data_IF_274946152360
#
_entry.id   IF_274946152360
#
_cell.length_a   1.000
_cell.length_b   1.000
_cell.length_c   1.000
_cell.angle_alpha   90.00
_cell.angle_beta   90.00
_cell.angle_gamma   90.00
#
_symmetry.space_group_name_H-M   'P 1'
#
loop_
_entity.id
_entity.type
_entity.pdbx_description
1 polymer ?
#
# COMPACT_ATOMS: atom_id res chain seq x y z
N UNK A 1 35.19 24.52 -22.07
CA UNK A 1 33.94 25.00 -22.30
C UNK A 1 33.17 23.46 -22.97
N UNK A 2 32.76 22.38 -22.54
CA UNK A 2 32.03 21.11 -23.22
C UNK A 2 30.46 21.66 -22.50
N UNK A 3 29.57 21.78 -23.61
CA UNK A 3 28.03 21.83 -23.68
C UNK A 3 27.78 20.36 -23.83
N UNK A 4 27.87 19.66 -23.11
CA UNK A 4 26.76 18.59 -22.81
C UNK A 4 25.57 18.86 -23.09
N UNK A 5 25.01 18.88 -24.22
CA UNK A 5 23.59 18.38 -24.19
C UNK A 5 22.77 17.22 -23.36
N UNK A 6 22.36 17.41 -22.81
CA UNK A 6 21.45 16.04 -22.19
C UNK A 6 20.41 16.55 -23.37
N UNK A 7 20.11 15.78 -24.36
CA UNK A 7 18.77 15.56 -25.12
C UNK A 7 17.59 15.40 -24.50
N UNK A 8 17.71 14.09 -23.21
CA UNK A 8 16.49 13.56 -22.93
C UNK A 8 16.64 13.50 -20.79
N UNK A 9 15.42 14.16 -20.75
CA UNK A 9 15.28 14.50 -19.02
C UNK A 9 13.93 14.62 -19.13
N UNK A 10 13.14 15.02 -17.65
CA UNK A 10 11.74 14.90 -17.96
C UNK A 10 11.70 15.88 -16.44
N UNK A 11 10.61 16.31 -16.69
CA UNK A 11 10.06 17.20 -15.57
C UNK A 11 9.47 16.25 -14.04
N UNK A 12 9.97 17.00 -13.13
CA UNK A 12 9.72 16.06 -11.50
C UNK A 12 9.08 17.48 -10.94
N UNK A 13 7.99 17.05 -10.46
CA UNK A 13 7.26 18.05 -9.53
C UNK A 13 7.46 17.94 -8.03
N UNK A 14 7.68 19.15 -7.12
CA UNK A 14 7.86 19.61 -5.90
C UNK A 14 6.37 18.72 -5.52
N UNK A 15 6.56 18.62 -4.04
CA UNK A 15 5.34 18.21 -3.46
C UNK A 15 5.25 18.03 -2.00
N UNK A 16 4.58 17.80 -1.31
CA UNK A 16 4.60 17.64 -0.09
C UNK A 16 6.06 17.05 0.92
N UNK A 17 6.44 16.04 0.10
CA UNK A 17 7.90 15.53 0.54
C UNK A 17 9.22 16.71 0.36
N UNK A 18 9.39 17.56 -1.13
CA UNK A 18 10.08 18.29 -0.53
C UNK A 18 10.04 19.81 0.02
N UNK A 19 8.54 19.69 0.54
CA UNK A 19 8.03 20.98 1.42
C UNK A 19 8.85 20.61 2.75
N UNK A 20 8.32 19.00 3.28
CA UNK A 20 8.87 18.90 4.22
C UNK A 20 10.63 18.56 4.38
N UNK A 21 11.11 17.90 3.40
CA UNK A 21 12.66 18.43 3.64
C UNK A 21 12.92 20.02 3.28
N UNK A 22 12.08 21.28 3.63
CA UNK A 22 12.42 22.74 3.60
C UNK A 22 13.07 23.05 2.88
N UNK A 23 12.90 22.15 1.16
CA UNK A 23 13.11 22.91 -0.37
C UNK A 23 12.46 23.89 -0.34
N UNK A 24 12.62 25.16 -1.17
CA UNK A 24 12.25 26.47 -1.17
C UNK A 24 10.80 26.14 -2.37
N UNK A 25 9.84 25.37 -2.06
CA UNK A 25 8.43 25.29 -2.15
C UNK A 25 7.37 25.89 -1.12
N UNK A 26 6.73 27.04 -1.93
CA UNK A 26 6.19 27.60 -0.94
C UNK A 26 4.29 26.97 -1.09
N UNK A 27 4.38 25.97 -1.86
CA UNK A 27 2.47 25.37 -2.45
C UNK A 27 2.93 24.30 -3.00
N UNK A 28 1.90 23.16 -2.46
CA UNK A 28 1.63 21.79 -3.21
C UNK A 28 1.02 22.41 -4.76
N UNK A 29 1.00 21.22 -5.67
CA UNK A 29 0.55 21.56 -7.05
C UNK A 29 -0.76 21.44 -6.85
N UNK A 30 -1.40 22.60 -7.52
CA UNK A 30 -2.81 22.93 -7.56
C UNK A 30 -3.73 22.24 -9.19
N UNK A 31 -4.69 21.57 -8.68
CA UNK A 31 -5.62 21.62 -9.96
C UNK A 31 -7.03 21.79 -9.30
N UNK A 32 -8.12 22.01 -10.26
CA UNK A 32 -9.17 22.10 -9.68
C UNK A 32 -10.48 21.98 -10.98
N UNK A 33 -11.53 20.86 -10.01
CA UNK A 33 -12.27 19.89 -11.36
C UNK A 33 -12.83 20.72 -12.32
N UNK A 34 -13.01 22.26 -11.68
CA UNK A 34 -13.83 23.00 -12.90
C UNK A 34 -12.80 24.06 -13.54
N UNK A 35 -11.41 23.48 -13.51
CA UNK A 35 -10.59 24.13 -14.24
C UNK A 35 -10.09 22.68 -15.04
N UNK A 36 -10.22 22.73 -15.92
CA UNK A 36 -10.48 21.28 -16.59
C UNK A 36 -8.82 21.41 -17.89
N UNK A 37 -8.09 20.48 -17.53
CA UNK A 37 -7.12 19.89 -17.84
C UNK A 37 -6.19 20.90 -17.27
N UNK A 38 -6.04 21.60 -15.99
CA UNK A 38 -5.22 23.13 -15.67
C UNK A 38 -4.49 21.70 -14.20
N UNK A 39 -3.36 21.71 -14.59
CA UNK A 39 -2.88 21.32 -13.12
C UNK A 39 -1.29 22.78 -12.98
N UNK A 40 -0.88 23.32 -11.83
CA UNK A 40 0.18 24.19 -11.72
C UNK A 40 1.17 23.58 -10.72
N UNK A 41 2.10 24.01 -10.48
CA UNK A 41 3.03 22.73 -9.82
C UNK A 41 4.39 23.57 -9.83
N UNK A 42 5.19 23.73 -8.45
CA UNK A 42 6.20 23.62 -8.83
C UNK A 42 7.28 22.30 -9.25
N UNK A 43 8.40 22.48 -9.99
CA UNK A 43 9.36 21.62 -10.27
C UNK A 43 10.85 21.68 -11.11
N UNK A 44 11.44 20.84 -11.83
CA UNK A 44 12.65 20.74 -11.91
C UNK A 44 12.81 19.83 -13.05
N UNK A 45 13.28 20.59 -14.15
CA UNK A 45 13.79 19.59 -15.50
C UNK A 45 15.43 18.74 -14.99
N UNK A 46 14.83 17.34 -15.15
CA UNK A 46 16.36 16.80 -15.21
C UNK A 46 16.12 15.05 -15.19
N UNK A 47 16.72 14.53 -13.96
CA UNK A 47 16.98 12.94 -14.07
C UNK A 47 15.74 12.90 -12.84
N UNK A 48 16.21 14.01 -11.48
CA UNK A 48 15.51 13.37 -10.37
C UNK A 48 14.94 14.83 -10.06
N UNK A 49 14.41 15.15 -8.63
CA UNK A 49 13.92 15.82 -8.10
C UNK A 49 15.06 16.92 -7.90
N UNK A 50 15.30 18.13 -8.11
CA UNK A 50 17.01 19.03 -8.14
C UNK A 50 16.55 19.66 -6.71
N UNK A 51 17.07 19.51 -5.71
CA UNK A 51 17.78 20.98 -4.64
C UNK A 51 17.90 22.58 -4.86
N UNK A 52 17.59 22.48 -6.34
CA UNK A 52 17.89 24.01 -6.56
C UNK A 52 16.52 24.97 -6.22
N UNK A 53 16.64 26.11 -6.55
CA UNK A 53 15.09 27.55 -6.40
C UNK A 53 14.44 27.09 -7.60
N UNK A 54 13.43 26.32 -7.47
CA UNK A 54 12.61 25.68 -8.22
C UNK A 54 11.77 27.10 -9.54
N UNK A 55 11.24 26.77 -10.70
CA UNK A 55 10.55 27.54 -11.00
C UNK A 55 9.05 26.74 -10.91
N UNK A 56 7.85 27.73 -11.32
CA UNK A 56 6.43 27.31 -11.63
C UNK A 56 6.26 26.56 -12.75
N UNK A 57 5.31 25.67 -13.11
CA UNK A 57 5.09 24.93 -14.74
C UNK A 57 3.46 24.56 -14.24
N UNK A 58 3.05 24.81 -15.40
CA UNK A 58 1.68 24.72 -15.51
C UNK A 58 1.11 23.36 -17.25
N UNK A 59 0.61 22.64 -16.85
CA UNK A 59 0.17 21.82 -17.77
C UNK A 59 -1.47 22.28 -18.17
N UNK A 60 -2.09 22.64 -19.13
CA UNK A 60 -3.58 22.67 -19.73
C UNK A 60 -3.96 21.31 -20.27
N UNK A 61 -3.12 20.46 -20.10
CA UNK A 61 -4.24 19.20 -20.77
C UNK A 61 -4.11 17.73 -19.89
N UNK A 62 -4.15 18.38 -18.32
CA UNK A 62 -3.82 17.22 -17.59
C UNK A 62 -2.38 16.35 -17.15
N UNK A 63 -1.31 17.12 -17.73
CA UNK A 63 -0.31 16.81 -17.12
C UNK A 63 0.41 15.70 -18.38
N UNK A 64 0.28 15.88 -19.30
CA UNK A 64 0.79 15.31 -20.99
C UNK A 64 1.77 16.54 -21.42
N UNK A 65 1.35 17.61 -21.26
CA UNK A 65 2.67 18.55 -21.91
C UNK A 65 2.41 19.95 -20.70
N UNK A 66 3.89 20.47 -20.65
CA UNK A 66 3.87 21.43 -19.41
C UNK A 66 4.45 22.57 -20.27
N UNK A 67 4.68 23.65 -19.68
CA UNK A 67 4.96 24.61 -19.96
C UNK A 67 5.91 25.52 -18.71
N UNK A 68 6.95 25.88 -18.87
CA UNK A 68 7.10 27.01 -17.61
C UNK A 68 6.47 27.83 -17.27
N UNK A 69 6.05 28.68 -16.79
CA UNK A 69 4.62 29.38 -16.28
C UNK A 69 5.12 30.80 -15.53
N UNK A 70 6.45 30.39 -14.46
CA UNK A 70 6.45 31.79 -13.84
C UNK A 70 8.01 31.51 -13.80
N UNK A 71 8.90 32.06 -13.79
CA UNK A 71 10.71 31.45 -13.14
C UNK A 71 10.41 32.34 -11.72
N UNK A 72 11.50 31.19 -10.78
CA UNK A 72 11.62 31.14 -9.51
C UNK A 72 9.85 30.52 -8.84
N UNK A 73 10.06 30.55 -7.28
CA UNK A 73 8.89 30.29 -6.71
C UNK A 73 8.02 30.80 -6.90
N UNK A 74 6.11 30.70 -6.95
CA UNK A 74 5.24 31.62 -6.75
C UNK A 74 4.09 31.08 -6.09
N UNK A 75 3.34 31.50 -4.90
CA UNK A 75 2.13 31.05 -4.70
C UNK A 75 0.77 31.51 -5.40
N UNK A 76 0.48 30.59 -5.80
CA UNK A 76 -0.86 30.57 -7.16
C UNK A 76 -2.03 29.96 -6.61
N UNK A 77 -3.05 30.58 -7.47
CA UNK A 77 -4.58 29.93 -7.11
C UNK A 77 -4.98 30.38 -8.25
N UNK A 78 -6.06 29.38 -8.41
CA UNK A 78 -7.07 29.29 -9.45
C UNK A 78 -8.12 30.23 -9.22
N UNK A 79 -9.16 30.95 -10.11
CA UNK A 79 -10.28 31.79 -10.00
C UNK A 79 -11.23 31.39 -11.05
N UNK A 80 -12.50 31.78 -10.82
CA UNK A 80 -13.75 31.81 -12.41
C UNK A 80 -13.63 30.79 -13.18
N UNK A 81 -13.45 29.35 -12.35
CA UNK A 81 -12.95 28.01 -13.44
C UNK A 81 -12.02 27.85 -14.05
N UNK A 82 -10.38 28.55 -14.16
CA UNK A 82 -9.82 28.75 -14.78
C UNK A 82 -10.02 30.00 -15.88
N UNK A 83 -10.71 30.44 -15.43
CA UNK A 83 -10.60 32.42 -16.20
C UNK A 83 -10.15 33.24 -15.90
N UNK A 84 -9.16 32.90 -14.59
CA UNK A 84 -8.09 33.70 -14.29
C UNK A 84 -7.12 32.89 -13.22
N UNK A 85 -6.05 33.05 -13.50
CA UNK A 85 -4.88 32.66 -12.97
C UNK A 85 -3.99 33.76 -12.42
N UNK A 86 -3.69 33.82 -10.71
CA UNK A 86 -2.82 34.91 -10.26
C UNK A 86 -2.28 34.06 -9.43
N UNK A 87 -0.79 34.87 -9.41
CA UNK A 87 0.33 34.04 -8.68
C UNK A 87 0.85 35.43 -8.12
N UNK A 88 1.31 35.31 -6.86
CA UNK A 88 2.45 36.11 -6.13
C UNK A 88 3.75 35.27 -5.70
N UNK A 89 4.85 36.49 -5.93
CA UNK A 89 6.45 35.85 -6.02
C UNK A 89 6.89 35.36 -4.61
N UNK A 90 7.51 34.14 -4.32
CA UNK A 90 7.84 33.60 -3.10
C UNK A 90 9.13 34.47 -2.66
N UNK A 91 9.05 35.94 -1.63
CA UNK A 91 10.45 36.27 -1.29
C UNK A 91 10.54 36.40 0.15
N UNK A 92 11.93 36.43 0.61
CA UNK A 92 12.06 37.18 1.78
C UNK A 92 12.31 38.56 2.07
N UNK A 93 11.78 39.43 0.89
CA UNK A 93 11.54 40.90 1.06
C UNK A 93 9.88 41.36 0.86
N UNK A 94 9.69 42.50 1.32
CA UNK A 94 8.42 42.86 1.24
C UNK A 94 7.81 42.90 -0.29
N UNK A 95 6.51 42.66 -0.78
CA UNK A 95 6.21 42.71 -1.98
C UNK A 95 5.11 43.46 -1.73
N UNK A 96 4.62 44.02 -2.60
CA UNK A 96 3.21 44.92 -3.31
C UNK A 96 2.89 44.63 -4.58
N UNK A 97 3.01 43.56 -5.66
CA UNK A 97 2.72 43.43 -6.90
C UNK A 97 2.04 42.13 -6.88
N UNK A 98 1.13 41.67 -7.62
CA UNK A 98 0.22 40.38 -8.03
C UNK A 98 0.63 40.19 -9.64
N UNK A 99 0.75 39.32 -9.96
CA UNK A 99 1.01 38.61 -11.12
C UNK A 99 -0.79 38.04 -11.86
N UNK A 100 -0.97 38.46 -12.65
CA UNK A 100 -2.45 37.51 -12.98
C UNK A 100 -2.27 37.18 -14.76
N UNK A 101 -3.11 36.05 -15.11
CA UNK A 101 -3.63 35.39 -16.83
C UNK A 101 -4.65 35.56 -16.72
N UNK A 102 -4.99 35.74 -17.64
CA UNK A 102 -7.12 35.38 -18.20
C UNK A 102 -6.31 34.36 -19.44
N UNK A 103 -5.62 33.41 -19.67
CA UNK A 103 -5.27 32.71 -20.82
C UNK A 103 -4.38 31.63 -20.72
N UNK A 104 -4.92 30.80 -19.21
CA UNK A 104 -4.32 29.28 -18.88
C UNK A 104 -3.07 30.13 -18.46
N UNK A 105 -2.28 30.32 -18.48
CA UNK A 105 -0.83 30.86 -17.51
C UNK A 105 0.10 31.34 -19.12
N UNK A 106 -0.54 31.79 -19.91
CA UNK A 106 0.62 32.33 -21.35
C UNK A 106 0.74 33.15 -21.37
N UNK A 107 0.11 34.37 -21.09
CA UNK A 107 0.42 36.10 -21.03
C UNK A 107 0.24 36.17 -19.14
N UNK A 108 1.01 36.84 -18.69
CA UNK A 108 1.13 37.55 -17.29
C UNK A 108 1.33 39.05 -17.53
N UNK A 109 -0.26 39.61 -16.47
CA UNK A 109 0.35 41.05 -16.37
C UNK A 109 0.45 41.04 -14.72
N UNK A 110 1.52 42.45 -15.17
CA UNK A 110 1.44 42.84 -12.83
C UNK A 110 0.63 43.94 -12.76
N UNK A 111 0.03 43.59 -11.84
CA UNK A 111 -0.20 45.24 -10.87
C UNK A 111 0.27 45.13 -9.44
N UNK A 112 0.15 46.95 -9.16
CA UNK A 112 0.58 47.07 -8.17
C UNK A 112 -0.25 47.47 -6.86
N UNK A 113 -0.61 46.48 -6.29
CA UNK A 113 -1.93 46.55 -5.28
C UNK A 113 -2.12 47.38 -3.65
N UNK A 114 -0.87 47.90 -3.57
CA UNK A 114 -0.15 48.85 -2.67
C UNK A 114 0.82 49.31 -2.67
N UNK A 115 0.73 50.51 -2.01
CA UNK A 115 2.02 51.90 -2.03
C UNK A 115 2.69 51.75 -0.92
N UNK A 116 2.25 50.64 0.18
CA UNK A 116 3.02 50.12 1.21
C UNK A 116 3.27 48.45 1.05
N UNK A 117 4.41 48.01 0.79
CA UNK A 117 5.07 46.52 0.83
C UNK A 117 4.95 45.60 2.10
N UNK A 118 4.21 44.49 1.93
CA UNK A 118 4.16 43.82 2.68
C UNK A 118 4.81 42.17 2.86
N UNK A 119 5.68 41.79 4.20
CA UNK A 119 5.64 40.49 4.36
C UNK A 119 4.62 39.49 3.96
N UNK A 120 4.40 39.54 2.55
CA UNK A 120 3.45 37.92 2.52
C UNK A 120 3.00 37.14 3.29
N UNK A 121 2.16 36.29 3.23
CA UNK A 121 1.90 35.26 4.24
C UNK A 121 1.23 33.63 3.55
N UNK A 122 -0.01 34.65 2.69
CA UNK A 122 -1.18 34.05 2.36
C UNK A 122 -1.82 34.38 1.01
N UNK A 123 -2.33 33.10 0.30
CA UNK A 123 -3.33 33.21 -0.67
C UNK A 123 -4.63 33.06 0.23
N UNK A 124 -5.75 33.47 0.02
CA UNK A 124 -7.39 32.88 0.41
C UNK A 124 -8.55 33.18 -0.66
N UNK A 125 -8.82 32.52 -0.82
CA UNK A 125 -9.80 32.75 -2.28
C UNK A 125 -11.48 31.95 -1.49
N UNK A 126 -12.36 31.87 -2.48
CA UNK A 126 -13.68 31.09 -2.02
C UNK A 126 -13.35 29.90 -2.53
N UNK A 127 -13.15 28.44 -1.66
CA UNK A 127 -13.02 27.02 -1.95
C UNK A 127 -13.83 26.50 -3.70
N UNK A 128 -13.35 25.78 -4.09
CA UNK A 128 -14.25 25.70 -5.44
C UNK A 128 -13.92 26.44 -6.92
N UNK A 129 -12.78 27.18 -6.43
CA UNK A 129 -11.91 28.23 -7.87
C UNK A 129 -13.75 29.17 -8.61
N UNK A 130 -14.80 29.27 -7.71
CA UNK A 130 -15.68 30.01 -8.54
C UNK A 130 -16.14 31.29 -8.44
N UNK A 131 -15.20 31.85 -7.43
CA UNK A 131 -15.41 33.31 -7.28
C UNK A 131 -14.06 33.95 -8.37
N UNK A 132 -14.37 35.52 -8.49
CA UNK A 132 -13.29 36.31 -8.96
C UNK A 132 -12.88 36.98 -7.87
N UNK A 133 -12.90 36.44 -6.34
CA UNK A 133 -12.38 37.54 -5.27
C UNK A 133 -10.51 36.81 -4.62
N UNK A 134 -10.12 37.35 -4.70
CA UNK A 134 -8.95 36.54 -3.80
C UNK A 134 -7.97 37.86 -2.87
N UNK A 135 -8.12 37.32 -1.25
CA UNK A 135 -8.08 38.15 -0.58
C UNK A 135 -6.06 37.48 -0.09
N UNK A 136 -5.05 38.77 -0.41
CA UNK A 136 -3.76 38.56 -0.24
C UNK A 136 -3.50 38.87 1.38
N UNK A 137 -2.75 38.04 1.79
CA UNK A 137 -2.72 38.38 3.28
C UNK A 137 -1.06 38.82 3.71
N UNK A 138 -0.87 39.49 4.34
CA UNK A 138 0.49 39.50 5.44
C UNK A 138 0.70 40.18 6.37
N UNK A 139 1.77 41.04 6.64
CA UNK A 139 2.04 42.31 7.96
C UNK A 139 2.74 43.28 7.02
N UNK A 140 2.35 44.23 7.37
CA UNK A 140 3.68 45.40 7.62
C UNK A 140 4.35 45.69 9.01
N UNK A 141 5.58 45.62 8.65
CA UNK A 141 6.59 45.53 9.84
C UNK A 141 7.51 46.67 9.83
N UNK A 142 7.22 47.62 11.40
CA UNK A 142 7.69 48.60 11.03
C UNK A 142 8.43 48.38 12.50
N UNK A 143 9.54 49.12 12.55
CA UNK A 143 10.60 49.27 14.00
C UNK A 143 10.22 48.52 15.34
N UNK A 144 8.67 48.97 15.77
CA UNK A 144 8.36 49.19 17.06
C UNK A 144 6.98 47.68 16.78
N UNK A 145 6.21 47.42 15.99
CA UNK A 145 5.50 46.64 15.69
C UNK A 145 4.80 45.98 14.30
N UNK A 146 4.39 45.19 14.30
CA UNK A 146 3.37 44.16 13.24
C UNK A 146 2.46 44.14 12.85
N UNK A 147 1.48 45.16 12.23
CA UNK A 147 0.24 44.98 11.83
C UNK A 147 0.21 44.05 10.66
N UNK A 148 -0.79 43.78 11.06
CA UNK A 148 -1.72 42.12 10.19
C UNK A 148 -2.65 43.29 9.12
N UNK A 149 -2.97 43.17 7.59
CA UNK A 149 -3.14 43.11 6.74
C UNK A 149 -3.43 42.51 5.69
N UNK A 150 -5.01 42.42 5.08
CA UNK A 150 -5.54 41.96 4.01
C UNK A 150 -5.98 42.86 2.84
N UNK A 151 -5.56 42.92 1.74
CA UNK A 151 -5.86 43.63 0.27
C UNK A 151 -6.75 42.24 -0.42
N UNK A 152 -7.77 42.71 -0.18
CA UNK A 152 -9.34 41.65 -1.27
C UNK A 152 -9.36 42.74 -2.96
N UNK A 153 -8.92 41.70 -4.26
CA UNK A 153 -9.39 42.17 -5.23
C UNK A 153 -10.19 41.74 -6.08
N UNK A 154 -11.34 42.26 -6.40
CA UNK A 154 -12.49 41.78 -7.26
C UNK A 154 -12.43 41.85 -8.65
N UNK A 155 -12.06 40.51 -9.22
CA UNK A 155 -11.25 40.64 -10.92
C UNK A 155 -12.75 40.83 -11.90
N UNK A 156 -13.98 41.46 -11.63
CA UNK A 156 -15.16 41.60 -12.49
C UNK A 156 -14.91 42.91 -13.33
N UNK A 157 -13.94 44.12 -13.14
CA UNK A 157 -13.70 44.79 -13.73
C UNK A 157 -12.77 44.39 -15.02
N UNK A 158 -11.57 43.55 -14.64
CA UNK A 158 -11.28 42.46 -15.71
C UNK A 158 -11.85 41.86 -16.63
N UNK A 159 -12.88 41.08 -15.79
CA UNK A 159 -13.85 40.01 -17.20
C UNK A 159 -15.22 40.95 -17.06
N UNK A 160 -15.04 41.79 -17.97
CA UNK A 160 -16.58 42.41 -17.94
C UNK A 160 -17.92 41.73 -18.57
N UNK A 161 -17.09 41.14 -19.17
CA UNK A 161 -18.62 40.16 -20.03
C UNK A 161 -18.59 38.85 -19.48
N UNK A 162 -19.84 38.56 -19.44
CA UNK A 162 -19.85 36.86 -19.31
C UNK A 162 -19.23 35.86 -20.81
N UNK A 163 -18.90 34.67 -20.67
CA UNK A 163 -18.78 33.94 -21.39
C UNK A 163 -20.05 33.26 -22.30
N UNK A 164 -19.89 33.58 -23.92
CA UNK A 164 -21.07 33.05 -24.35
C UNK A 164 -19.98 31.53 -25.04
N UNK A 165 -21.21 30.85 -25.81
CA UNK A 165 -20.76 29.90 -26.66
C UNK A 165 -19.63 29.95 -27.67
N UNK A 166 -19.69 30.97 -28.24
CA UNK A 166 -18.41 31.52 -29.24
C UNK A 166 -17.05 31.31 -28.56
N UNK A 167 -16.66 31.36 -27.40
CA UNK A 167 -15.94 31.88 -26.89
C UNK A 167 -15.58 29.95 -26.20
N UNK A 168 -16.31 29.17 -26.19
CA UNK A 168 -15.60 27.97 -25.63
C UNK A 168 -15.28 27.19 -27.31
N UNK A 169 -14.69 25.75 -26.79
CA UNK A 169 -13.74 25.38 -28.00
C UNK A 169 -14.32 23.95 -27.58
N UNK A 170 -14.47 22.83 -28.20
CA UNK A 170 -14.48 21.30 -28.12
C UNK A 170 -12.86 20.53 -28.45
N UNK A 171 -12.44 20.11 -27.06
CA UNK A 171 -11.05 19.73 -26.88
C UNK A 171 -11.67 18.12 -25.90
N UNK A 172 -10.43 17.08 -26.78
CA UNK A 172 -10.51 15.74 -26.48
C UNK A 172 -9.69 15.39 -25.36
N UNK A 173 -10.42 14.80 -24.47
CA UNK A 173 -9.44 14.34 -23.30
C UNK A 173 -8.38 13.47 -23.54
N UNK A 174 -7.25 13.02 -22.93
CA UNK A 174 -6.37 12.00 -23.56
C UNK A 174 -6.02 11.74 -24.72
N UNK A 175 -6.09 12.65 -25.57
CA UNK A 175 -6.01 12.49 -26.92
C UNK A 175 -4.20 12.86 -27.19
N UNK A 176 -3.78 11.69 -27.64
CA UNK A 176 -2.07 11.59 -27.83
C UNK A 176 -1.91 11.01 -29.58
N UNK A 177 -2.76 10.36 -30.44
CA UNK A 177 -2.55 10.11 -31.47
C UNK A 177 -3.99 10.32 -32.50
N UNK A 178 -4.23 11.95 -32.92
CA UNK A 178 -4.85 12.12 -33.93
C UNK A 178 -5.23 11.66 -35.07
N UNK A 179 -6.17 10.91 -34.85
CA UNK A 179 -6.65 9.77 -35.74
C UNK A 179 -6.81 8.76 -35.60
N UNK A 180 -6.57 7.57 -34.49
CA UNK A 180 -6.33 6.59 -34.34
C UNK A 180 -8.08 6.61 -33.82
N UNK A 181 -8.56 5.24 -33.61
CA UNK A 181 -9.94 5.19 -33.43
C UNK A 181 -9.91 4.98 -31.71
N UNK A 182 -9.04 4.63 -30.91
CA UNK A 182 -8.54 4.55 -29.49
C UNK A 182 -8.21 5.67 -29.01
N UNK A 183 -7.89 6.68 -29.36
CA UNK A 183 -7.35 8.21 -29.03
C UNK A 183 -8.82 8.85 -28.22
N UNK A 184 -8.00 9.08 -27.05
CA UNK A 184 -8.71 9.36 -25.59
C UNK A 184 -9.42 8.17 -25.22
N UNK A 185 -9.14 6.87 -25.44
CA UNK A 185 -9.71 6.23 -24.61
C UNK A 185 -9.38 5.86 -23.50
N UNK A 186 -9.67 6.20 -22.32
CA UNK A 186 -9.37 6.09 -20.89
C UNK A 186 -10.13 5.80 -20.01
N UNK A 187 -10.09 4.20 -19.75
CA UNK A 187 -10.74 3.69 -18.83
C UNK A 187 -12.34 3.21 -19.61
N UNK A 188 -12.07 2.28 -20.70
CA UNK A 188 -12.92 2.20 -21.70
C UNK A 188 -14.23 3.20 -22.33
N UNK A 189 -13.56 4.54 -22.18
CA UNK A 189 -14.34 5.82 -22.92
C UNK A 189 -13.49 6.70 -23.29
N UNK A 190 -14.04 7.73 -23.97
CA UNK A 190 -13.62 9.20 -24.28
C UNK A 190 -14.44 10.16 -23.80
N UNK A 191 -13.46 11.63 -23.13
CA UNK A 191 -14.79 12.67 -22.80
C UNK A 191 -14.08 13.66 -23.79
N UNK A 192 -14.83 14.20 -24.41
CA UNK A 192 -15.27 15.15 -25.04
C UNK A 192 -15.51 16.87 -24.22
N UNK A 193 -14.84 17.86 -24.18
CA UNK A 193 -15.44 19.29 -23.48
C UNK A 193 -15.66 20.38 -24.19
N UNK A 194 -16.45 21.19 -23.39
CA UNK A 194 -16.43 22.47 -23.85
C UNK A 194 -15.56 23.53 -23.04
N UNK A 195 -14.35 23.37 -23.62
CA UNK A 195 -13.44 24.71 -22.58
C UNK A 195 -13.44 26.33 -23.42
N UNK A 196 -12.69 27.35 -22.39
CA UNK A 196 -12.76 28.36 -23.01
C UNK A 196 -11.41 28.43 -23.47
N UNK A 197 -11.91 29.17 -24.79
CA UNK A 197 -10.44 29.56 -25.53
C UNK A 197 -9.84 30.42 -24.63
N UNK A 198 -8.10 30.15 -24.96
CA UNK A 198 -7.38 31.49 -23.88
C UNK A 198 -7.08 32.55 -24.95
N UNK A 199 -7.75 32.42 -25.69
CA UNK A 199 -8.16 33.88 -26.70
C UNK A 199 -9.09 34.68 -26.19
N UNK A 200 -10.30 34.07 -25.29
CA UNK A 200 -11.94 34.66 -24.54
C UNK A 200 -11.38 35.23 -23.32
N UNK A 201 -11.27 36.30 -23.43
CA UNK A 201 -11.56 37.40 -21.86
C UNK A 201 -12.52 37.49 -21.68
N UNK A 202 -13.43 36.66 -21.04
CA UNK A 202 -15.04 36.90 -20.45
C UNK A 202 -14.99 35.85 -18.94
N UNK A 203 -15.88 35.92 -18.59
CA UNK A 203 -16.31 35.25 -17.30
C UNK A 203 -17.12 34.46 -17.51
N UNK A 204 -16.88 33.08 -16.94
CA UNK A 204 -17.34 31.61 -17.03
C UNK A 204 -18.56 31.73 -16.21
N UNK A 205 -18.41 32.08 -14.92
CA UNK A 205 -19.62 32.52 -13.78
C UNK A 205 -19.62 31.43 -12.87
N UNK A 206 -20.27 32.11 -11.88
CA UNK A 206 -20.42 31.24 -10.69
C UNK A 206 -20.98 29.95 -10.62
N UNK A 207 -22.12 29.66 -11.61
CA UNK A 207 -23.19 28.76 -11.93
C UNK A 207 -22.30 27.93 -13.12
N UNK A 208 -21.38 28.49 -13.49
CA UNK A 208 -20.84 27.48 -14.31
C UNK A 208 -20.43 26.08 -14.21
N UNK A 209 -21.11 25.14 -15.16
CA UNK A 209 -20.76 23.98 -15.29
C UNK A 209 -20.19 23.25 -16.30
N UNK A 210 -18.94 22.00 -15.92
CA UNK A 210 -18.11 22.17 -16.87
C UNK A 210 -18.69 20.50 -18.18
N UNK A 211 -19.08 21.34 -19.03
CA UNK A 211 -20.28 20.68 -19.95
C UNK A 211 -18.68 19.38 -20.86
N UNK A 212 -19.52 18.40 -20.41
CA UNK A 212 -18.37 17.25 -21.69
C UNK A 212 -19.51 16.09 -21.87
N UNK A 213 -19.47 15.70 -22.66
CA UNK A 213 -19.96 14.26 -23.67
C UNK A 213 -19.28 12.71 -23.74
N UNK A 214 -19.48 12.00 -23.07
CA UNK A 214 -18.77 10.34 -22.85
C UNK A 214 -18.58 9.78 -23.97
N UNK A 215 -17.73 9.34 -25.03
CA UNK A 215 -17.80 8.32 -25.61
C UNK A 215 -17.42 7.02 -25.66
N UNK A 216 -18.60 5.87 -25.57
CA UNK A 216 -17.87 4.55 -25.23
C UNK A 216 -17.11 3.77 -26.54
N UNK A 217 -15.96 3.67 -25.56
CA UNK A 217 -14.79 2.61 -26.40
C UNK A 217 -15.43 0.89 -26.45
N UNK A 218 -14.65 0.60 -27.20
CA UNK A 218 -14.90 -1.13 -27.57
C UNK A 218 -13.96 -1.67 -26.31
N UNK A 219 -14.42 -3.01 -25.50
CA UNK A 219 -13.32 -3.84 -24.82
C UNK A 219 -12.48 -3.89 -25.35
N UNK A 220 -10.65 -3.66 -25.10
CA UNK A 220 -9.66 -4.68 -25.23
C UNK A 220 -9.11 -5.47 -24.29
N UNK A 221 -7.88 -6.53 -24.26
CA UNK A 221 -7.34 -6.90 -23.04
C UNK A 221 -6.69 -5.72 -22.05
N UNK A 222 -6.53 -4.99 -22.31
CA UNK A 222 -6.18 -3.67 -21.34
C UNK A 222 -7.20 -3.21 -20.53
N UNK A 223 -8.80 -2.87 -20.74
CA UNK A 223 -9.39 -2.99 -20.04
C UNK A 223 -10.26 -3.90 -18.70
N UNK A 224 -9.09 -4.47 -18.54
CA UNK A 224 -9.22 -6.18 -17.73
C UNK A 224 -7.82 -5.81 -16.37
N UNK A 225 -8.08 -5.94 -16.08
CA UNK A 225 -6.91 -6.61 -14.84
C UNK A 225 -7.00 -8.33 -14.57
N UNK A 226 -5.59 -8.89 -14.11
CA UNK A 226 -5.98 -10.34 -14.43
C UNK A 226 -5.88 -10.66 -12.51
N UNK A 227 -6.98 -11.02 -12.37
CA UNK A 227 -7.71 -11.57 -11.26
C UNK A 227 -7.08 -12.91 -10.73
N UNK A 228 -7.05 -13.10 -9.55
CA UNK A 228 -6.27 -13.65 -8.75
C UNK A 228 -5.59 -15.24 -8.80
N UNK A 229 -4.45 -15.10 -8.62
CA UNK A 229 -3.97 -16.54 -9.23
C UNK A 229 -3.34 -16.39 -10.83
N UNK A 230 -3.30 -14.94 -11.32
CA UNK A 230 -3.14 -14.97 -13.02
C UNK A 230 -2.04 -13.72 -13.07
N UNK A 231 -1.21 -13.76 -13.81
CA UNK A 231 -0.39 -12.08 -14.16
C UNK A 231 -0.18 -11.99 -15.60
N UNK A 232 0.55 -10.73 -16.05
CA UNK A 232 0.69 -10.64 -17.46
C UNK A 232 2.66 -11.15 -17.30
N UNK A 233 2.58 -11.73 -18.17
CA UNK A 233 4.27 -12.09 -18.56
C UNK A 233 4.57 -10.87 -19.52
N UNK A 234 6.09 -10.21 -19.46
CA UNK A 234 6.52 -9.35 -19.86
C UNK A 234 6.28 -8.94 -21.72
N UNK A 235 5.54 -8.00 -22.20
CA UNK A 235 5.12 -7.53 -23.68
C UNK A 235 3.81 -8.32 -24.11
N UNK A 236 2.95 -8.99 -23.13
CA UNK A 236 1.54 -9.75 -23.37
C UNK A 236 0.70 -9.29 -22.75
N UNK A 237 -0.14 -8.73 -23.49
CA UNK A 237 -1.32 -8.01 -22.94
C UNK A 237 -2.50 -9.21 -22.08
N UNK A 238 -2.11 -10.66 -22.20
CA UNK A 238 -2.95 -11.61 -21.96
C UNK A 238 -2.27 -11.92 -20.24
N UNK A 239 -3.77 -12.39 -19.86
CA UNK A 239 -3.27 -12.49 -18.27
C UNK A 239 -3.13 -14.23 -18.49
N UNK A 240 -2.04 -14.46 -18.13
CA UNK A 240 -1.68 -16.17 -18.03
C UNK A 240 -1.63 -16.80 -16.37
N UNK A 241 -1.78 -18.02 -16.00
CA UNK A 241 -2.22 -18.43 -14.63
C UNK A 241 -0.56 -18.63 -14.13
N UNK A 242 -0.68 -17.98 -12.92
CA UNK A 242 0.59 -18.23 -12.10
C UNK A 242 1.39 -19.84 -12.10
N UNK A 243 2.16 -20.21 -12.65
CA UNK A 243 2.74 -21.81 -12.21
C UNK A 243 2.56 -22.26 -10.53
N UNK A 244 2.99 -20.97 -9.67
CA UNK A 244 3.40 -21.32 -8.06
C UNK A 244 2.98 -20.52 -7.60
N UNK A 245 1.98 -20.34 -6.33
CA UNK A 245 1.79 -19.13 -5.21
C UNK A 245 2.59 -18.93 -4.66
N UNK A 246 2.96 -18.01 -4.25
CA UNK A 246 3.74 -17.42 -3.25
C UNK A 246 3.27 -16.42 -2.54
N UNK A 247 4.22 -16.47 -0.79
CA UNK A 247 4.12 -15.08 0.04
C UNK A 247 2.73 -15.14 0.16
N UNK A 248 1.89 -13.88 -0.03
CA UNK A 248 0.40 -13.50 0.57
C UNK A 248 -0.16 -14.20 -0.69
N UNK A 249 -0.09 -14.25 -2.04
CA UNK A 249 -0.48 -15.47 -2.81
C UNK A 249 -1.13 -16.51 -2.38
N UNK A 250 -0.38 -17.05 -1.78
CA UNK A 250 -0.65 -18.36 -1.16
C UNK A 250 -1.49 -18.33 0.54
N UNK A 251 -1.15 -17.23 1.09
CA UNK A 251 -1.79 -17.37 2.13
C UNK A 251 -3.37 -17.03 2.02
N UNK A 252 -3.64 -15.81 1.11
CA UNK A 252 -4.89 -15.83 0.53
C UNK A 252 -5.60 -16.73 -0.24
N UNK A 253 -4.63 -17.97 -0.56
CA UNK A 253 -5.23 -19.19 -1.55
C UNK A 253 -5.50 -20.23 0.04
N UNK A 254 -5.26 -19.98 0.74
CA UNK A 254 -5.43 -20.89 1.68
C UNK A 254 -6.24 -20.13 2.73
N UNK A 255 -6.07 -19.28 3.29
CA UNK A 255 -7.29 -18.82 4.22
C UNK A 255 -8.73 -17.77 3.74
N UNK A 256 -8.52 -17.42 2.33
CA UNK A 256 -9.39 -16.67 1.18
C UNK A 256 -10.85 -17.03 1.18
N UNK A 257 -11.81 -16.30 1.15
CA UNK A 257 -13.17 -16.46 0.78
C UNK A 257 -13.60 -17.10 -0.42
N UNK A 258 -13.73 -18.65 -0.82
CA UNK A 258 -13.77 -19.03 -1.80
C UNK A 258 -14.47 -18.49 -3.30
N UNK A 259 -15.30 -17.92 -3.01
CA UNK A 259 -15.55 -16.59 -3.92
C UNK A 259 -14.99 -15.75 -4.69
N UNK A 260 -13.65 -15.65 -4.39
CA UNK A 260 -12.42 -14.66 -4.59
C UNK A 260 -11.58 -15.90 -5.19
N UNK A 261 -11.30 -17.08 -4.83
CA UNK A 261 -10.69 -17.97 -5.65
C UNK A 261 -10.93 -18.98 -6.58
N UNK A 262 -12.28 -18.54 -7.21
CA UNK A 262 -13.29 -19.06 -8.10
C UNK A 262 -12.95 -17.98 -9.48
N UNK A 263 -12.13 -18.16 -10.19
CA UNK A 263 -11.84 -16.80 -11.17
C UNK A 263 -11.55 -17.50 -12.51
N UNK A 264 -12.19 -17.03 -13.87
CA UNK A 264 -11.65 -17.24 -15.25
C UNK A 264 -10.30 -16.57 -15.48
N UNK A 265 -9.78 -15.73 -14.68
CA UNK A 265 -8.18 -14.81 -14.80
C UNK A 265 -8.43 -13.58 -15.32
N UNK A 266 -9.68 -13.12 -15.33
CA UNK A 266 -9.63 -11.77 -16.10
C UNK A 266 -10.60 -10.70 -14.96
N UNK A 267 -10.64 -9.80 -14.71
CA UNK A 267 -11.73 -8.78 -14.01
C UNK A 267 -11.72 -7.41 -14.68
N UNK A 268 -12.88 -6.97 -14.95
CA UNK A 268 -13.00 -5.80 -15.75
C UNK A 268 -11.80 -4.49 -14.58
N UNK A 269 -11.05 -3.88 -14.97
CA UNK A 269 -10.89 -2.65 -14.20
C UNK A 269 -11.59 -1.55 -13.41
N UNK A 270 -11.76 -1.02 -12.45
CA UNK A 270 -12.61 -0.70 -11.65
C UNK A 270 -12.56 1.07 -12.16
N UNK A 271 -14.01 1.14 -12.35
CA UNK A 271 -14.47 2.18 -13.15
C UNK A 271 -14.35 2.03 -14.30
N UNK A 272 -13.96 1.70 -15.04
CA UNK A 272 -14.03 0.87 -16.89
C UNK A 272 -15.70 1.03 -17.34
N UNK A 273 -15.90 1.58 -18.15
CA UNK A 273 -17.01 1.87 -19.10
C UNK A 273 -17.14 1.05 -20.50
N UNK A 274 -15.89 0.29 -21.15
CA UNK A 274 -15.81 -0.28 -22.59
C UNK A 274 -17.03 -0.86 -22.31
N UNK A 275 -17.25 -1.18 -23.68
CA UNK A 275 -18.80 -1.95 -23.96
C UNK A 275 -18.44 -2.77 -25.32
N UNK A 276 -19.06 -4.03 -25.74
CA UNK A 276 -18.84 -4.62 -26.31
C UNK A 276 -17.23 -4.87 -26.88
N UNK A 277 -16.34 -5.31 -28.24
CA UNK A 277 -15.25 -5.55 -28.40
C UNK A 277 -15.04 -6.94 -27.84
N UNK A 278 -14.08 -7.18 -27.09
CA UNK A 278 -13.19 -8.46 -25.94
C UNK A 278 -13.49 -8.70 -25.19
N UNK A 279 -14.24 -9.88 -24.98
CA UNK A 279 -14.84 -10.44 -23.43
C UNK A 279 -13.63 -11.61 -23.04
N UNK A 280 -13.04 -11.72 -22.07
CA UNK A 280 -11.97 -13.06 -22.13
C UNK A 280 -12.77 -13.99 -21.73
N UNK A 281 -13.48 -14.94 -22.56
CA UNK A 281 -14.50 -15.90 -21.63
C UNK A 281 -13.05 -17.14 -22.06
N UNK A 282 -13.45 -17.80 -20.07
CA UNK A 282 -12.35 -19.01 -19.54
C UNK A 282 -13.59 -19.43 -19.10
N UNK A 283 -13.10 -20.75 -19.03
CA UNK A 283 -13.81 -21.84 -17.80
C UNK A 283 -13.03 -20.91 -16.22
N UNK A 284 -14.05 -21.02 -15.31
CA UNK A 284 -13.76 -20.51 -14.02
C UNK A 284 -13.33 -21.48 -13.80
N UNK A 285 -12.06 -21.64 -13.00
CA UNK A 285 -11.27 -22.46 -12.37
C UNK A 285 -11.18 -22.20 -10.89
N UNK A 286 -11.51 -22.96 -9.71
CA UNK A 286 -11.43 -23.22 -8.66
C UNK A 286 -9.87 -22.97 -8.06
N UNK A 287 -9.33 -22.40 -7.97
CA UNK A 287 -7.84 -21.65 -7.59
C UNK A 287 -7.40 -22.77 -5.77
N UNK A 288 -8.20 -22.83 -5.03
CA UNK A 288 -8.38 -23.29 -3.70
C UNK A 288 -7.57 -25.49 -3.82
N UNK A 289 -8.14 -25.67 -4.76
CA UNK A 289 -7.32 -26.88 -5.08
C UNK A 289 -6.01 -26.94 -5.79
N UNK A 290 -5.70 -25.77 -6.28
CA UNK A 290 -4.66 -25.64 -6.69
C UNK A 290 -3.27 -25.83 -5.43
N UNK A 291 -3.72 -24.79 -4.15
CA UNK A 291 -2.62 -24.77 -3.45
C UNK A 291 -2.64 -25.76 -2.42
N UNK A 292 -4.08 -26.04 -2.67
CA UNK A 292 -3.98 -27.46 -1.61
C UNK A 292 -3.31 -28.36 -2.00
N UNK A 293 -3.16 -28.65 -3.03
CA UNK A 293 -2.23 -30.07 -3.69
C UNK A 293 -1.37 -30.01 -3.54
N UNK A 294 -0.54 -29.40 -2.84
CA UNK A 294 1.06 -29.75 -2.58
C UNK A 294 0.70 -29.74 -0.72
N UNK A 295 -0.27 -29.72 -0.14
CA UNK A 295 -0.38 -30.59 1.03
C UNK A 295 -0.94 -31.78 0.99
N UNK A 296 -0.98 -32.09 1.69
CA UNK A 296 -1.20 -33.94 2.53
C UNK A 296 -2.23 -33.59 3.07
N UNK A 297 -3.75 -33.82 2.38
CA UNK A 297 -5.10 -33.86 3.23
C UNK A 297 -5.05 -35.18 4.26
N UNK A 298 -5.74 -34.42 5.58
CA UNK A 298 -5.62 -35.38 6.79
C UNK A 298 -6.17 -36.92 6.61
N UNK A 299 -7.03 -37.19 5.77
CA UNK A 299 -7.85 -38.19 5.51
C UNK A 299 -6.72 -39.64 5.00
N UNK A 300 -5.59 -39.18 4.16
CA UNK A 300 -4.61 -40.36 4.30
C UNK A 300 -3.53 -40.62 5.24
N UNK A 301 -3.64 -40.03 6.66
CA UNK A 301 -3.26 -41.10 7.45
C UNK A 301 -3.73 -41.41 8.40
N UNK A 302 -5.02 -41.51 8.20
CA UNK A 302 -5.97 -42.60 8.79
C UNK A 302 -5.51 -43.93 7.98
N UNK A 303 -4.44 -44.28 7.86
CA UNK A 303 -4.05 -46.16 7.87
C UNK A 303 -4.68 -46.80 9.15
N UNK A 304 -5.84 -47.36 9.43
CA UNK A 304 -6.16 -47.44 10.87
C UNK A 304 -4.72 -48.83 11.36
N UNK A 305 -4.20 -48.21 12.32
CA UNK A 305 -3.63 -49.19 13.16
C UNK A 305 -4.49 -49.95 13.84
N UNK A 306 -5.16 -51.06 13.58
CA UNK A 306 -5.46 -52.18 14.34
C UNK A 306 -4.76 -52.63 14.94
N UNK A 307 -4.76 -52.43 16.52
CA UNK A 307 -3.99 -52.72 17.42
C UNK A 307 -4.45 -54.09 18.42
N UNK A 308 -5.91 -54.62 17.58
CA UNK A 308 -6.14 -55.85 17.86
C UNK A 308 -5.37 -56.80 17.77
N UNK A 309 -4.88 -57.29 16.73
CA UNK A 309 -3.59 -58.85 16.16
C UNK A 309 -1.96 -58.48 17.62
N UNK A 310 -1.86 -57.02 17.94
CA UNK A 310 -0.98 -57.02 18.60
C UNK A 310 -1.47 -57.38 19.71
N UNK A 311 -2.47 -57.68 20.47
CA UNK A 311 -3.44 -57.41 22.16
C UNK A 311 -3.68 -58.96 22.01
N UNK A 312 -4.01 -59.39 21.34
CA UNK A 312 -3.87 -61.06 20.92
C UNK A 312 -2.98 -61.87 21.11
N UNK A 313 -1.83 -61.07 20.70
CA UNK A 313 -0.45 -61.94 20.53
C UNK A 313 0.33 -61.54 21.75
N UNK A 314 -0.14 -60.46 22.55
CA UNK A 314 0.45 -60.35 23.86
C UNK A 314 -0.69 -61.33 25.13
N UNK A 315 -1.91 -61.43 24.79
CA UNK A 315 -2.71 -61.44 25.84
C UNK A 315 -2.30 -63.62 25.66
N UNK A 316 -2.24 -64.09 24.13
CA UNK A 316 -1.80 -64.92 24.10
C UNK A 316 -0.50 -66.01 24.95
N UNK A 317 0.74 -65.05 24.58
CA UNK A 317 1.63 -65.28 25.39
C UNK A 317 1.96 -65.43 26.82
N UNK A 318 0.85 -64.63 27.19
CA UNK A 318 0.59 -64.32 28.49
C UNK A 318 0.01 -65.56 29.04
N UNK A 319 -1.34 -66.20 28.42
CA UNK A 319 -1.44 -67.62 28.30
C UNK A 319 -0.99 -68.20 28.51
N UNK A 320 0.26 -68.48 27.67
CA UNK A 320 0.93 -69.97 27.63
C UNK A 320 2.09 -69.45 29.13
N UNK A 321 2.27 -68.32 29.29
CA UNK A 321 3.41 -68.51 30.33
C UNK A 321 2.57 -68.91 31.85
N UNK A 322 1.13 -68.71 31.76
CA UNK A 322 0.42 -69.21 32.97
C UNK A 322 0.46 -70.55 32.54
N UNK A 323 0.31 -71.25 31.80
CA UNK A 323 -0.33 -72.62 31.70
C UNK A 323 1.35 -73.53 31.68
N UNK A 324 2.40 -72.39 31.06
CA UNK A 324 3.66 -73.28 31.20
C UNK A 324 4.03 -73.62 33.11
N UNK A 325 3.97 -72.25 33.40
CA UNK A 325 4.08 -72.05 34.95
C UNK A 325 3.49 -73.28 35.58
N UNK A 326 2.05 -73.37 35.65
CA UNK A 326 0.94 -74.68 36.07
C UNK A 326 1.71 -75.77 36.03
N UNK A 327 2.50 -75.80 35.00
CA UNK A 327 2.64 -77.28 34.31
C UNK A 327 4.06 -77.39 35.19
N UNK A 328 4.63 -76.60 35.39
CA UNK A 328 5.85 -76.67 36.02
C UNK A 328 5.73 -77.04 37.39
N UNK A 329 5.01 -76.33 38.12
CA UNK A 329 4.45 -76.49 39.53
C UNK A 329 4.02 -77.24 39.32
N UNK A 330 2.72 -77.80 38.84
CA UNK A 330 2.45 -79.37 38.93
C UNK A 330 3.25 -80.46 38.53
N UNK A 331 4.38 -80.76 38.03
CA UNK A 331 5.26 -81.79 37.71
C UNK A 331 6.43 -81.97 39.16
N UNK A 332 6.42 -80.76 39.42
CA UNK A 332 7.75 -80.45 40.62
C UNK A 332 7.48 -80.47 41.94
N UNK A 333 5.70 -80.30 42.20
CA UNK A 333 5.37 -80.00 43.75
C UNK A 333 4.46 -81.12 44.00
N UNK A 334 4.02 -81.89 43.17
CA UNK A 334 2.41 -82.47 43.83
C UNK A 334 2.61 -83.91 43.48
N UNK A 335 4.22 -84.67 43.34
CA UNK A 335 4.29 -86.21 42.60
C UNK A 335 5.72 -86.78 43.38
N UNK A 336 6.09 -87.06 44.52
CA UNK A 336 7.33 -87.52 44.85
C UNK A 336 7.32 -89.12 44.94
N UNK A 337 8.69 -89.82 44.74
CA UNK A 337 9.20 -90.47 45.10
C UNK A 337 10.71 -90.49 44.64
N UNK A 338 11.79 -90.45 45.73
CA UNK A 338 12.74 -90.74 46.64
C UNK A 338 13.02 -92.35 46.41
N UNK A 339 14.83 -91.73 46.05
CA UNK A 339 15.15 -92.36 46.27
C UNK A 339 17.04 -92.39 45.89
N UNK A 340 17.98 -91.69 47.01
CA UNK A 340 18.41 -92.20 48.21
C UNK A 340 19.89 -93.37 47.68
N UNK A 341 20.91 -92.54 47.92
CA UNK A 341 22.23 -93.40 48.46
C UNK A 341 23.12 -94.47 47.76
N UNK A 342 24.49 -94.41 47.84
CA UNK A 342 25.59 -93.98 48.84
C UNK A 342 26.90 -94.22 48.57
N UNK A 343 27.85 -93.57 49.13
CA UNK A 343 29.61 -93.58 49.71
C UNK A 343 30.06 -93.59 48.02
N UNK A 344 31.87 -93.15 48.28
CA UNK A 344 33.13 -93.64 49.08
C UNK A 344 33.79 -92.45 48.96
N UNK A 345 34.31 -91.56 50.46
CA UNK A 345 35.96 -92.15 51.47
C UNK A 345 36.29 -91.68 50.20
N UNK A 346 37.91 -90.76 50.88
CA UNK A 346 37.82 -90.38 52.19
C UNK A 346 39.33 -89.04 52.26
N UNK A 347 39.42 -88.50 53.30
CA UNK A 347 40.35 -87.97 53.75
C UNK A 347 40.92 -86.30 53.80
N UNK A 348 41.25 -85.50 53.78
CA UNK A 348 41.40 -85.13 55.75
C UNK A 348 41.84 -84.12 56.03
N UNK A 349 41.50 -83.37 57.56
CA UNK A 349 42.53 -82.52 58.27
C UNK A 349 42.54 -80.89 57.41
N UNK A 350 42.70 -80.19 58.55
CA UNK A 350 42.29 -79.94 60.17
C UNK A 350 41.81 -78.31 60.60
N UNK A 351 42.23 -78.22 62.12
CA UNK A 351 42.20 -77.17 63.01
C UNK A 351 41.32 -75.85 62.80
N UNK A 352 41.18 -74.76 63.72
CA UNK A 352 40.98 -74.91 64.97
C UNK A 352 39.82 -73.70 65.45
N UNK A 353 39.72 -73.76 66.92
CA UNK A 353 38.70 -72.38 67.71
C UNK A 353 39.37 -71.14 67.72
N UNK A 354 37.91 -70.18 67.89
CA UNK A 354 38.58 -69.00 68.28
C UNK A 354 37.83 -67.83 68.87
N UNK A 355 37.29 -67.56 69.54
CA UNK A 355 36.61 -66.53 70.43
C UNK A 355 36.33 -65.49 70.46
N UNK A 356 35.20 -64.07 70.76
CA UNK A 356 35.43 -62.90 71.23
C UNK A 356 36.54 -61.20 70.38
N UNK A 357 35.65 -60.31 70.29
CA UNK A 357 35.77 -59.45 71.28
C UNK A 357 36.41 -58.05 70.25
N UNK A 358 35.16 -56.65 70.78
CA UNK A 358 36.02 -55.46 70.51
C UNK A 358 35.90 -54.94 69.54
N UNK A 359 35.31 -53.82 68.91
CA UNK A 359 35.69 -52.43 69.51
C UNK A 359 34.14 -51.61 69.58
N UNK A 360 34.05 -50.55 70.03
CA UNK A 360 33.17 -49.12 70.95
C UNK A 360 33.32 -48.17 70.10
N UNK A 361 32.53 -47.37 70.30
CA UNK A 361 32.35 -45.67 71.15
C UNK A 361 31.25 -44.63 69.86
N UNK A 362 30.32 -44.43 70.99
CA UNK A 362 29.17 -43.07 70.36
C UNK A 362 29.47 -41.71 69.91
N UNK A 363 28.93 -41.13 69.44
CA UNK A 363 28.12 -39.89 70.15
C UNK A 363 27.18 -39.06 69.53
N UNK A 364 26.52 -38.21 69.79
CA UNK A 364 25.22 -37.19 69.59
C UNK A 364 24.92 -36.75 68.17
N UNK A 365 23.38 -36.55 68.01
CA UNK A 365 22.78 -35.85 68.41
C UNK A 365 23.18 -34.21 67.98
N UNK A 366 21.95 -33.22 67.53
CA UNK A 366 20.67 -33.07 67.60
C UNK A 366 20.19 -32.03 66.70
N UNK A 367 18.85 -32.00 66.54
CA UNK A 367 17.52 -31.35 65.39
C UNK A 367 17.95 -29.92 65.14
N UNK A 368 18.05 -29.41 64.34
CA UNK A 368 17.05 -28.34 63.97
C UNK A 368 16.22 -28.03 62.78
N UNK A 369 15.11 -26.70 62.89
CA UNK A 369 14.05 -27.03 62.05
C UNK A 369 13.54 -24.89 61.29
N UNK A 370 13.20 -24.94 60.46
CA UNK A 370 12.26 -23.65 59.94
C UNK A 370 13.10 -23.31 58.78
N UNK A 371 12.27 -22.31 57.85
CA UNK A 371 10.66 -21.47 57.57
C UNK A 371 10.33 -21.39 56.73
N UNK A 372 9.22 -20.53 56.80
CA UNK A 372 8.31 -20.04 56.08
C UNK A 372 8.65 -18.49 55.07
N UNK A 373 7.78 -18.77 54.11
CA UNK A 373 6.85 -17.69 53.61
C UNK A 373 7.14 -17.31 51.79
N UNK A 374 6.00 -17.05 50.88
CA UNK A 374 4.26 -16.98 50.95
C UNK A 374 4.32 -15.85 49.65
N UNK A 375 3.40 -15.06 49.25
CA UNK A 375 2.63 -13.93 48.70
C UNK A 375 2.97 -14.22 46.89
N UNK A 376 2.12 -12.85 46.30
CA UNK A 376 1.45 -13.06 45.12
C UNK A 376 1.98 -12.23 44.29
N UNK A 377 0.74 -11.74 43.29
CA UNK A 377 0.50 -10.85 41.99
C UNK A 377 0.41 -11.50 40.46
N UNK A 378 -0.80 -11.28 39.49
CA UNK A 378 -1.44 -10.23 39.23
C UNK A 378 -0.37 -9.13 38.48
N UNK A 379 -1.43 -8.36 37.90
CA UNK A 379 -0.81 -7.69 36.80
C UNK A 379 0.34 -7.94 35.55
N UNK A 380 -0.16 -7.29 34.17
CA UNK A 380 -1.37 -7.02 33.58
C UNK A 380 -0.37 -6.66 32.13
N UNK A 381 -0.82 -6.65 30.88
CA UNK A 381 -0.01 -5.69 30.18
C UNK A 381 -1.36 -5.46 29.00
N UNK A 382 -1.41 -3.82 28.64
CA UNK A 382 -1.66 -3.19 27.70
C UNK A 382 -0.55 -2.86 26.90
#
# INVERSE_FOLDING_TARGET
MLWFYLHECSLHIHASYSISQKLNVPVVPLSEPNAVGIVIAHGSVGDAISVMIPDVYISDDGGYSWAKMLEGPHYYTILDSGGIIVAIEHSSLPINVIKFSTDEGQCWQTYTFTKEPIYFTGLASEPGAKSMNISIWGFIESFLTRRWVSYTIDFKDILKRNCEEKDYTIWLAHSTDPGDYGDGCILGYKEQFLRLRKSSVCQNGRDYVVTKQPSVCLCSLEDFLCDFGYFRPENDSKCVEQPELKGHDLEFCLYGREEHLTTNGYRKIPGDKCQGGVNPVREVKDLKKKCTSSFLSPEKQNFKSNSVPIILATVGLMLVTVIAGVLIVKKYVCGGRFLVHRYSVLQQHAEANGVDGVDTLDTASHTNKSGYHDDSDEDLLE
#
